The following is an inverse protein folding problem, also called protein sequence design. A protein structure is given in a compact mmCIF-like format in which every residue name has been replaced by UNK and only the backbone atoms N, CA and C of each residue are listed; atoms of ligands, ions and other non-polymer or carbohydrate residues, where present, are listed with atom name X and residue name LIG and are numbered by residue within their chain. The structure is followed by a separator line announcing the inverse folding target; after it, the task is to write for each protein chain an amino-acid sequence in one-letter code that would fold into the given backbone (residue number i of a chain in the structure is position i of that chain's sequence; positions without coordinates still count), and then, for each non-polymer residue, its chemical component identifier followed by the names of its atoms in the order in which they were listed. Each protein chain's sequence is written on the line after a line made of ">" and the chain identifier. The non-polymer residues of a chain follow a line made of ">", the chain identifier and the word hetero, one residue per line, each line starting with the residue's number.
data_IF_320579210952
#
_entry.id   IF_320579210952
#
_cell.length_a   1.000
_cell.length_b   1.000
_cell.length_c   1.000
_cell.angle_alpha   90.00
_cell.angle_beta   90.00
_cell.angle_gamma   90.00
#
_symmetry.space_group_name_H-M   'P 1'
#
loop_
_entity.id
_entity.type
_entity.pdbx_description
1 polymer ?
#
# COMPACT_ATOMS: atom_id res chain seq x y z
N UNK A 1 4.89 16.20 -49.07
CA UNK A 1 5.61 16.71 -47.79
C UNK A 1 6.03 15.65 -47.51
N UNK A 2 7.20 15.54 -46.80
CA UNK A 2 7.76 14.20 -46.15
C UNK A 2 7.93 14.60 -44.44
N UNK A 3 7.61 13.83 -44.14
CA UNK A 3 7.81 13.69 -42.50
C UNK A 3 9.00 13.34 -42.14
N UNK A 4 10.17 14.09 -41.92
CA UNK A 4 11.58 13.63 -41.50
C UNK A 4 12.27 13.89 -40.42
N UNK A 5 12.42 13.14 -39.61
CA UNK A 5 12.85 13.21 -38.27
C UNK A 5 12.86 14.18 -37.11
N UNK A 6 12.35 13.49 -35.88
CA UNK A 6 12.52 13.80 -34.99
C UNK A 6 12.55 12.65 -34.00
N UNK A 7 13.07 11.76 -33.62
CA UNK A 7 12.74 10.35 -32.33
C UNK A 7 13.46 11.52 -30.61
N UNK A 8 12.50 12.20 -31.15
CA UNK A 8 12.58 12.91 -29.39
C UNK A 8 11.81 11.64 -28.50
N UNK A 9 12.32 10.95 -27.48
CA UNK A 9 12.01 9.79 -26.79
C UNK A 9 11.28 10.96 -25.68
N UNK A 10 9.83 11.02 -25.90
CA UNK A 10 9.05 11.41 -25.08
C UNK A 10 9.42 10.62 -23.76
N UNK A 11 10.15 11.12 -22.55
CA UNK A 11 10.30 10.67 -21.30
C UNK A 11 8.97 10.93 -20.66
N UNK A 12 7.58 9.96 -20.85
CA UNK A 12 6.41 10.13 -19.86
C UNK A 12 7.00 10.78 -18.67
N UNK A 13 6.55 11.57 -17.70
CA UNK A 13 6.78 11.80 -16.44
C UNK A 13 6.49 10.80 -15.63
N UNK A 14 7.37 10.83 -14.48
CA UNK A 14 7.08 9.73 -13.51
C UNK A 14 5.43 9.75 -13.15
N UNK A 15 4.89 8.55 -13.24
CA UNK A 15 3.33 8.61 -12.65
C UNK A 15 3.63 8.74 -11.00
N UNK A 16 2.69 9.66 -10.80
CA UNK A 16 2.42 10.21 -9.10
C UNK A 16 1.70 8.86 -8.46
N UNK A 17 2.28 9.17 -7.13
CA UNK A 17 1.81 7.80 -6.54
C UNK A 17 0.25 7.51 -6.31
N UNK A 18 -0.72 8.64 -6.38
CA UNK A 18 -2.21 8.93 -6.49
C UNK A 18 -2.72 8.32 -7.88
N UNK A 19 -1.65 8.27 -8.57
CA UNK A 19 -1.92 7.90 -10.06
C UNK A 19 -1.30 6.44 -10.21
N UNK A 20 -0.43 5.92 -9.56
CA UNK A 20 0.00 4.11 -8.96
C UNK A 20 -1.22 3.87 -8.83
N UNK A 21 -1.91 4.14 -7.48
CA UNK A 21 -2.63 3.79 -6.54
C UNK A 21 -4.29 3.65 -7.13
N UNK A 22 -4.28 4.49 -8.32
CA UNK A 22 -5.86 4.33 -8.98
C UNK A 22 -5.35 3.28 -10.09
N UNK A 23 -4.22 3.29 -10.90
CA UNK A 23 -4.44 2.45 -11.55
C UNK A 23 -4.05 0.99 -11.30
N UNK A 24 -3.40 0.90 -10.26
CA UNK A 24 -3.45 -0.17 -9.46
C UNK A 24 -4.43 -0.58 -8.50
N UNK A 25 -5.15 -0.03 -8.40
CA UNK A 25 -6.80 -0.01 -7.75
C UNK A 25 -7.64 -0.71 -9.21
N UNK A 26 -7.71 -0.16 -9.91
CA UNK A 26 -8.31 -0.24 -11.43
C UNK A 26 -8.01 -1.47 -12.03
N UNK A 27 -6.80 -1.96 -11.85
CA UNK A 27 -5.91 -3.17 -11.83
C UNK A 27 -6.39 -4.31 -11.60
N UNK A 28 -6.63 -4.41 -10.04
CA UNK A 28 -7.22 -5.11 -9.18
C UNK A 28 -8.33 -5.39 -9.05
N UNK A 29 -9.16 -4.32 -9.98
CA UNK A 29 -10.94 -4.54 -9.72
C UNK A 29 -11.59 -4.10 -8.61
N UNK A 30 -10.58 -3.26 -7.97
CA UNK A 30 -10.67 -2.66 -6.91
C UNK A 30 -11.64 -1.31 -7.16
N UNK A 31 -12.13 -0.62 -6.01
CA UNK A 31 -12.69 0.88 -6.23
C UNK A 31 -12.21 2.00 -5.31
N UNK A 32 -12.29 2.74 -5.80
CA UNK A 32 -11.41 4.28 -5.12
C UNK A 32 -12.27 4.39 -4.24
N UNK A 33 -12.12 4.89 -2.91
CA UNK A 33 -12.82 5.44 -1.71
C UNK A 33 -12.10 6.65 -1.16
N UNK A 34 -12.86 7.71 -0.45
CA UNK A 34 -11.98 8.84 -0.16
C UNK A 34 -12.07 9.01 1.41
N UNK A 35 -13.16 7.66 2.19
CA UNK A 35 -12.77 7.50 3.55
C UNK A 35 -12.98 6.07 3.78
N UNK A 36 -12.33 5.68 4.58
CA UNK A 36 -12.52 4.44 4.91
C UNK A 36 -12.89 4.33 6.60
N UNK A 37 -13.23 3.67 6.93
CA UNK A 37 -14.05 3.28 8.18
C UNK A 37 -13.57 1.63 8.76
N UNK A 38 -12.74 1.87 10.15
CA UNK A 38 -11.98 0.82 10.08
C UNK A 38 -12.80 -0.28 10.93
N UNK A 39 -12.62 -1.09 10.24
CA UNK A 39 -14.04 -2.36 10.71
C UNK A 39 -14.12 -2.70 12.05
N UNK A 40 -12.96 -2.54 12.93
CA UNK A 40 -12.98 -3.00 14.35
C UNK A 40 -13.03 -1.63 15.24
N UNK A 41 -12.94 -0.48 15.10
CA UNK A 41 -12.57 0.77 15.74
C UNK A 41 -13.94 1.16 15.96
N UNK A 42 -14.29 1.01 14.05
CA UNK A 42 -14.74 2.01 13.51
C UNK A 42 -14.56 3.69 13.71
N UNK A 43 -13.21 4.06 13.47
CA UNK A 43 -12.54 5.04 13.08
C UNK A 43 -12.47 5.56 11.61
N UNK A 44 -13.21 6.79 11.31
CA UNK A 44 -12.96 6.99 10.23
C UNK A 44 -11.63 7.87 9.62
N UNK A 45 -11.07 7.13 8.56
CA UNK A 45 -9.78 7.47 8.07
C UNK A 45 -9.64 8.68 6.28
N UNK A 46 -9.58 9.80 6.33
CA UNK A 46 -9.26 9.73 5.22
C UNK A 46 -8.13 9.58 4.37
N UNK A 47 -8.54 10.04 3.02
CA UNK A 47 -7.25 9.84 2.15
C UNK A 47 -8.21 8.87 0.73
N UNK A 48 -7.56 9.04 -0.20
CA UNK A 48 -7.79 8.11 -0.77
C UNK A 48 -7.19 6.21 -0.53
N UNK A 49 -8.15 5.07 -0.50
CA UNK A 49 -7.36 3.87 -0.18
C UNK A 49 -8.63 3.32 -1.84
N UNK A 50 -8.24 2.03 -2.06
CA UNK A 50 -8.83 0.99 -2.90
C UNK A 50 -9.05 -0.03 -2.28
N UNK A 51 -10.51 -0.16 -1.94
CA UNK A 51 -10.96 -1.53 -1.52
C UNK A 51 -11.61 -2.56 -2.51
N UNK A 52 -11.26 -3.57 -2.02
CA UNK A 52 -11.30 -4.74 -3.50
C UNK A 52 -11.60 -6.00 -2.22
N UNK A 53 -12.02 -7.28 -2.88
CA UNK A 53 -12.08 -8.30 -2.06
C UNK A 53 -11.01 -9.28 -2.88
N UNK A 54 -10.42 -9.67 -2.00
CA UNK A 54 -9.14 -10.95 -2.36
C UNK A 54 -10.04 -12.42 -2.71
N UNK A 55 -8.88 -13.30 -3.20
CA UNK A 55 -9.71 -14.56 -3.87
C UNK A 55 -10.66 -14.86 -2.36
N UNK A 56 -10.53 -15.18 -1.28
CA UNK A 56 -11.07 -15.96 -0.27
C UNK A 56 -12.53 -14.90 -0.20
N UNK A 57 -12.78 -13.75 -0.50
CA UNK A 57 -14.23 -13.06 -0.88
C UNK A 57 -14.03 -12.04 0.36
N UNK A 58 -13.17 -11.55 0.73
CA UNK A 58 -12.54 -10.73 2.34
C UNK A 58 -12.25 -9.34 1.69
N UNK A 59 -12.80 -8.71 2.30
CA UNK A 59 -12.61 -6.71 1.75
C UNK A 59 -10.77 -6.79 2.35
N UNK A 60 -10.27 -6.60 2.00
CA UNK A 60 -9.10 -6.15 1.64
C UNK A 60 -9.15 -4.19 1.03
N UNK A 61 -7.80 -3.56 1.90
CA UNK A 61 -8.15 -1.84 1.10
C UNK A 61 -6.01 -1.76 1.76
N UNK A 62 -6.30 -1.13 1.05
CA UNK A 62 -4.82 -0.11 0.46
C UNK A 62 -4.73 1.00 0.25
N UNK A 63 -3.45 1.73 0.86
CA UNK A 63 -3.54 3.05 0.18
C UNK A 63 -2.06 4.06 -0.73
N UNK A 64 -1.41 2.94 -0.41
CA UNK A 64 0.06 2.77 -0.60
C UNK A 64 1.01 3.57 0.24
N UNK A 65 1.74 4.43 0.14
CA UNK A 65 2.84 5.35 1.12
C UNK A 65 2.18 6.44 1.44
N UNK A 66 2.00 6.48 2.46
CA UNK A 66 1.10 8.04 3.53
C UNK A 66 2.37 8.69 4.09
N UNK A 67 3.90 7.94 3.65
CA UNK A 67 4.29 8.71 4.89
C UNK A 67 4.97 10.59 4.11
N UNK A 68 4.35 10.76 2.94
CA UNK A 68 4.63 12.15 2.66
C UNK A 68 5.88 12.54 1.99
N UNK A 69 6.97 11.36 2.34
CA UNK A 69 8.78 11.58 1.81
C UNK A 69 8.91 11.90 1.03
N UNK A 70 8.44 12.97 0.24
CA UNK A 70 8.84 13.70 -1.38
C UNK A 70 8.40 12.39 -2.56
N UNK A 71 9.66 12.76 -3.32
CA UNK A 71 9.40 11.87 -4.23
C UNK A 71 9.82 10.39 -4.41
N UNK A 72 10.39 9.71 -3.22
CA UNK A 72 9.81 8.51 -2.71
C UNK A 72 9.05 7.79 -2.36
N UNK A 73 7.71 8.49 -2.31
CA UNK A 73 6.32 7.85 -2.36
C UNK A 73 5.63 7.10 -3.61
N UNK A 74 6.41 7.21 -4.44
CA UNK A 74 5.84 6.81 -6.04
C UNK A 74 7.31 5.80 -6.22
N UNK A 75 8.32 5.81 -5.55
CA UNK A 75 9.85 5.02 -5.62
C UNK A 75 9.15 3.84 -5.03
N UNK A 76 8.66 3.88 -4.04
CA UNK A 76 8.39 2.62 -2.95
C UNK A 76 7.36 2.42 -2.90
N UNK A 77 6.16 2.47 -3.72
CA UNK A 77 4.83 2.85 -4.01
C UNK A 77 4.56 0.91 -3.60
N UNK A 78 5.47 0.05 -4.85
CA UNK A 78 5.01 -1.65 -4.28
C UNK A 78 5.47 -1.83 -3.03
N UNK A 79 6.65 -1.52 -2.43
CA UNK A 79 6.86 -2.15 -1.30
C UNK A 79 5.70 -1.72 -0.06
N UNK A 80 5.56 -0.19 -0.42
CA UNK A 80 3.31 0.02 0.63
C UNK A 80 2.91 -0.68 0.58
N UNK A 81 2.31 -0.75 -0.97
CA UNK A 81 1.34 -2.08 -0.98
C UNK A 81 1.28 -3.22 -0.59
N UNK A 82 2.80 -3.77 -0.46
CA UNK A 82 2.77 -5.13 -0.52
C UNK A 82 2.85 -5.11 1.44
N UNK A 83 3.18 -4.26 2.24
CA UNK A 83 3.30 -3.19 3.66
C UNK A 83 1.78 -4.01 3.74
N UNK A 84 1.16 -2.90 3.08
CA UNK A 84 -0.58 -2.76 3.17
C UNK A 84 -1.18 -4.13 3.43
N UNK A 85 -0.88 -5.04 1.98
CA UNK A 85 -1.69 -6.22 2.21
C UNK A 85 -0.74 -7.41 3.46
N UNK A 86 0.18 -7.07 3.56
CA UNK A 86 0.77 -7.58 4.88
C UNK A 86 -0.30 -7.62 6.01
N UNK A 87 -0.27 -6.26 6.03
CA UNK A 87 -1.37 -6.16 7.96
C UNK A 87 -2.33 -6.60 7.66
N UNK A 88 -3.38 -7.23 6.00
CA UNK A 88 -4.30 -7.41 5.77
C UNK A 88 -4.13 -9.38 5.84
N UNK A 89 -2.72 -9.97 6.39
CA UNK A 89 -2.26 -11.19 6.02
C UNK A 89 -2.44 -11.50 4.83
N UNK A 90 -2.14 -10.87 3.93
CA UNK A 90 -2.57 -11.06 2.27
C UNK A 90 -1.03 -11.72 1.78
N UNK A 91 -1.23 -13.39 1.13
CA UNK A 91 -2.01 -13.85 0.56
C UNK A 91 -2.89 -14.41 2.54
N UNK A 92 -4.17 -14.48 2.08
CA UNK A 92 -4.53 -15.34 3.52
C UNK A 92 -4.25 -16.12 4.78
N UNK A 93 -3.20 -16.78 4.22
CA UNK A 93 -2.69 -18.06 5.56
C UNK A 93 -0.92 -17.06 6.04
N UNK A 94 -0.82 -15.84 5.82
CA UNK A 94 0.61 -15.57 6.07
C UNK A 94 0.36 -15.14 7.77
N UNK A 95 -0.36 -14.58 8.33
CA UNK A 95 -0.52 -14.69 9.79
C UNK A 95 0.62 -13.82 10.33
N UNK A 96 1.28 -12.88 9.78
CA UNK A 96 2.24 -11.82 10.29
C UNK A 96 2.08 -11.19 11.31
N UNK A 97 3.36 -10.86 12.13
CA UNK A 97 3.22 -9.91 13.67
C UNK A 97 2.92 -8.68 12.19
N UNK A 98 2.65 -7.52 13.19
CA UNK A 98 3.25 -5.82 12.53
C UNK A 98 4.61 -5.99 12.33
N UNK A 99 4.99 -6.40 13.46
CA UNK A 99 6.89 -6.06 13.31
C UNK A 99 7.04 -6.76 12.20
N UNK A 100 6.88 -8.13 12.02
CA UNK A 100 7.57 -8.80 10.23
C UNK A 100 6.90 -8.00 9.52
N UNK A 101 5.76 -7.44 9.23
CA UNK A 101 5.70 -6.60 8.09
C UNK A 101 6.36 -5.43 8.11
N UNK A 102 6.81 -4.99 8.73
CA UNK A 102 7.70 -3.90 8.97
C UNK A 102 8.93 -4.17 8.36
N UNK A 103 9.49 -5.13 9.76
CA UNK A 103 10.60 -5.56 8.67
C UNK A 103 11.16 -5.97 7.36
N UNK A 104 10.24 -6.70 6.83
CA UNK A 104 9.76 -7.16 5.44
C UNK A 104 10.11 -5.72 4.40
N UNK A 105 8.77 -4.94 4.83
CA UNK A 105 8.90 -3.86 4.03
C UNK A 105 9.94 -3.04 4.09
N UNK A 106 10.72 -3.03 5.10
CA UNK A 106 12.20 -2.27 5.08
C UNK A 106 13.45 -2.73 4.02
N UNK A 107 13.39 -4.60 4.32
CA UNK A 107 14.32 -5.19 4.01
C UNK A 107 13.81 -5.05 2.02
N UNK A 108 12.67 -4.81 2.06
CA UNK A 108 12.01 -4.88 0.48
C UNK A 108 12.76 -3.48 -0.54
N UNK A 109 12.68 -2.44 0.62
CA UNK A 109 13.27 -1.04 0.18
C UNK A 109 14.56 -0.75 -0.04
N UNK A 110 15.18 -1.70 1.02
CA UNK A 110 16.64 -1.75 0.76
C UNK A 110 17.11 -2.37 -0.38
N UNK A 111 16.36 -3.43 -0.60
CA UNK A 111 16.45 -3.98 -2.43
C UNK A 111 16.63 -3.98 -3.60
N UNK A 112 15.61 -3.07 -3.25
CA UNK A 112 14.82 -1.78 -4.27
C UNK A 112 16.22 -0.61 -4.53
N UNK A 113 16.78 -0.31 -3.10
CA UNK A 113 17.88 0.92 -4.01
C UNK A 113 18.86 0.14 -4.05
N UNK A 114 19.37 -0.78 -3.64
CA UNK A 114 20.56 -1.18 -4.17
C UNK A 114 20.95 -1.48 -5.88
N UNK A 115 19.71 -1.45 -6.50
CA UNK A 115 19.96 -1.58 -8.18
C UNK A 115 19.68 0.20 -9.04
N UNK A 116 19.80 1.30 -7.61
CA UNK A 116 19.24 2.32 -7.78
C UNK A 116 20.60 3.45 -8.31
N UNK A 117 21.12 4.35 -9.10
CA UNK A 117 21.68 5.11 -9.07
C UNK A 117 22.00 6.26 -7.82
N UNK A 118 20.75 6.22 -6.99
CA UNK A 118 21.08 7.30 -5.86
C UNK A 118 21.41 6.07 -4.36
N UNK A 119 21.59 4.89 -5.13
CA UNK A 119 21.76 4.52 -3.28
C UNK A 119 21.37 4.71 -2.50
N UNK A 120 22.41 5.77 -1.98
CA UNK A 120 22.74 6.16 -0.58
C UNK A 120 21.60 6.71 0.55
N UNK A 121 20.79 7.97 -0.79
CA UNK A 121 20.00 8.73 -0.89
C UNK A 121 18.66 7.75 -0.14
N UNK A 122 18.42 6.63 -1.78
CA UNK A 122 17.32 5.89 -1.43
C UNK A 122 17.55 5.35 -0.12
N UNK A 123 18.33 4.58 0.71
CA UNK A 123 18.54 3.93 1.78
C UNK A 123 18.26 4.27 2.68
N UNK A 124 18.83 5.68 3.28
CA UNK A 124 17.97 6.76 4.00
C UNK A 124 16.76 7.03 4.30
N UNK A 125 15.83 7.40 2.96
CA UNK A 125 14.35 7.40 2.90
C UNK A 125 14.08 5.67 3.32
N UNK A 126 14.51 4.29 2.74
CA UNK A 126 13.69 3.09 3.28
C UNK A 126 13.68 3.57 4.96
N UNK A 127 14.94 3.93 5.40
CA UNK A 127 15.04 4.12 6.72
C UNK A 127 13.86 5.10 7.89
N UNK A 128 13.64 6.09 6.95
CA UNK A 128 12.75 6.57 7.23
C UNK A 128 10.89 6.42 7.44
N UNK A 129 11.03 5.45 6.27
CA UNK A 129 10.07 5.08 5.94
C UNK A 129 9.61 4.02 6.67
N UNK A 130 10.31 2.84 7.39
CA UNK A 130 10.37 2.19 8.45
C UNK A 130 10.78 2.39 9.81
N UNK A 131 11.07 3.80 10.09
CA UNK A 131 10.97 4.13 11.36
C UNK A 131 9.88 4.70 11.13
N UNK A 132 8.87 5.28 10.35
CA UNK A 132 7.30 6.01 9.98
C UNK A 132 6.56 5.01 10.53
N UNK A 133 6.80 3.59 10.11
CA UNK A 133 5.60 2.40 10.29
C UNK A 133 5.68 1.72 11.43
N UNK A 134 6.95 1.83 12.47
CA UNK A 134 7.25 1.13 13.45
C UNK A 134 6.59 2.28 14.53
N UNK A 135 6.54 3.60 14.37
CA UNK A 135 6.35 4.62 15.30
C UNK A 135 4.48 4.60 14.85
N UNK A 136 4.22 4.99 13.96
CA UNK A 136 3.20 5.46 13.40
C UNK A 136 1.99 4.32 12.79
N UNK A 137 2.34 3.02 12.69
CA UNK A 137 1.41 2.17 11.86
C UNK A 137 0.80 1.37 12.76
N UNK A 138 1.12 1.26 14.12
CA UNK A 138 0.04 0.41 15.20
C UNK A 138 -1.59 0.52 14.85
N UNK A 139 -1.73 2.40 14.38
CA UNK A 139 -3.19 2.36 13.66
C UNK A 139 -3.83 1.74 12.47
N UNK A 140 -2.68 1.66 11.44
CA UNK A 140 -3.01 0.97 10.32
C UNK A 140 -3.25 -0.19 10.65
N UNK A 141 -2.29 -0.94 11.30
CA UNK A 141 -2.22 -2.18 11.66
C UNK A 141 -3.55 -2.73 12.19
N UNK A 142 -3.71 -2.36 13.78
CA UNK A 142 -5.38 -2.30 13.95
C UNK A 142 -6.72 -2.21 13.02
N UNK A 143 -6.17 -1.47 12.26
CA UNK A 143 -7.72 -1.13 11.22
C UNK A 143 -7.56 -2.37 10.34
N UNK A 144 -6.16 -2.77 9.60
CA UNK A 144 -6.49 -4.16 8.85
C UNK A 144 -6.30 -5.55 9.03
N UNK A 145 -5.69 -5.82 10.07
CA UNK A 145 -5.22 -6.86 11.08
C UNK A 145 -6.68 -7.20 11.40
N UNK A 146 -7.37 -7.52 10.87
CA UNK A 146 -8.57 -8.46 11.09
C UNK A 146 -8.22 -9.98 11.42
N UNK A 147 -8.96 -10.50 12.60
CA UNK A 147 -8.71 -11.62 13.10
C UNK A 147 -10.30 -12.60 11.76
N UNK A 148 -10.21 -13.74 11.12
CA UNK A 148 -10.94 -14.61 10.89
C UNK A 148 -12.56 -14.50 11.53
N UNK A 149 -12.25 -14.14 12.76
CA UNK A 149 -13.51 -14.40 13.82
C UNK A 149 -14.32 -12.83 14.31
N UNK A 150 -13.81 -12.20 13.56
CA UNK A 150 -14.30 -10.65 13.55
C UNK A 150 -15.15 -10.46 12.06
N UNK A 151 -14.62 -11.12 10.97
CA UNK A 151 -15.93 -10.75 10.19
C UNK A 151 -16.78 -12.17 9.87
N UNK A 152 -16.70 -12.49 10.78
CA UNK A 152 -17.97 -14.10 10.98
C UNK A 152 -19.37 -13.20 11.64
N UNK A 153 -18.72 -12.86 12.32
CA UNK A 153 -19.64 -12.34 13.86
C UNK A 153 -20.30 -11.10 13.15
N UNK A 154 -20.19 -10.38 12.19
CA UNK A 154 -20.66 -9.02 11.84
C UNK A 154 -21.29 -9.62 10.50
N UNK A 155 -21.55 -10.95 10.05
CA UNK A 155 -22.31 -11.53 8.92
C UNK A 155 -23.40 -12.03 9.83
N UNK A 156 -23.21 -12.01 10.81
CA UNK A 156 -24.44 -13.01 11.92
C UNK A 156 -25.20 -11.96 12.28
N UNK A 157 -25.27 -10.50 12.58
CA UNK A 157 -25.65 -9.36 13.09
C UNK A 157 -26.58 -8.71 11.89
N UNK A 158 -25.73 -9.05 10.12
CA UNK A 158 -26.70 -8.67 9.38
C UNK A 158 -28.31 -9.61 8.98
N UNK A 159 -28.27 -10.29 9.82
CA UNK A 159 -29.25 -11.47 9.04
C UNK A 159 -30.30 -11.52 10.91
N UNK A 160 -30.36 -10.87 11.42
CA UNK A 160 -31.43 -10.95 12.89
C UNK A 160 -31.82 -9.31 12.61
#
# INVERSE_FOLDING_TARGET
>A
MSCTILLSACTAAPISHQQQLKNTCKNKGGDIVTELTCPTSQEVRDGEFCLLKNSANEMVFFNGCTAGIADYDAVFFNQCLAHDLCYHHEPATNGKSKNTCDQEFYQAMEKHCEKRSDTKRCLLMAKLFYEGVEHFGESSWQCSNLSNKELESNKLNDKM
#
